data_IF_824241153797
#
_entry.id   IF_824241153797
#
_cell.length_a   1.000
_cell.length_b   1.000
_cell.length_c   1.000
_cell.angle_alpha   90.00
_cell.angle_beta   90.00
_cell.angle_gamma   90.00
#
_symmetry.space_group_name_H-M   'P 1'
#
loop_
_entity.id
_entity.type
_entity.pdbx_description
1 polymer ?
#
# COMPACT_ATOMS: atom_id res chain seq x y z
N UNK A 1 -14.89 5.20 6.48
CA UNK A 1 -14.78 3.82 5.75
C UNK A 1 -15.58 3.87 4.25
N UNK A 2 -16.01 4.92 3.77
CA UNK A 2 -16.46 4.85 2.22
C UNK A 2 -15.10 5.67 1.87
N UNK A 3 -14.18 6.49 2.41
CA UNK A 3 -12.89 7.45 1.96
C UNK A 3 -12.18 6.45 1.63
N UNK A 4 -11.69 5.31 2.61
CA UNK A 4 -10.37 4.73 2.57
C UNK A 4 -10.85 3.94 0.75
N UNK A 5 -11.59 3.16 0.89
CA UNK A 5 -12.43 2.51 -0.34
C UNK A 5 -11.86 3.40 -1.89
N UNK A 6 -12.55 4.21 -1.27
CA UNK A 6 -12.51 5.17 -2.70
C UNK A 6 -11.09 5.81 -2.86
N UNK A 7 -10.19 6.16 -2.06
CA UNK A 7 -8.48 6.40 -1.65
C UNK A 7 -7.81 5.16 -2.68
N UNK A 8 -8.16 3.91 -2.10
CA UNK A 8 -7.80 2.62 -2.77
C UNK A 8 -8.40 2.77 -4.17
N UNK A 9 -9.56 2.54 -4.76
CA UNK A 9 -9.78 2.81 -5.83
C UNK A 9 -9.22 3.77 -6.98
N UNK A 10 -9.11 5.23 -6.41
CA UNK A 10 -8.34 6.21 -7.06
C UNK A 10 -6.67 6.04 -7.64
N UNK A 11 -6.11 5.47 -6.82
CA UNK A 11 -4.50 4.75 -6.66
C UNK A 11 -4.77 3.57 -7.75
N UNK A 12 -5.66 3.07 -7.80
CA UNK A 12 -5.90 1.54 -8.73
C UNK A 12 -5.57 1.94 -10.30
N UNK A 13 -7.07 3.00 -10.39
CA UNK A 13 -6.95 3.56 -11.25
C UNK A 13 -5.88 4.57 -11.85
N UNK A 14 -5.14 5.22 -11.17
CA UNK A 14 -3.99 5.80 -11.54
C UNK A 14 -2.68 4.83 -11.93
N UNK A 15 -2.65 4.54 -11.29
CA UNK A 15 -1.80 3.17 -11.79
C UNK A 15 -2.04 2.27 -13.19
N UNK A 16 -3.69 2.22 -13.23
CA UNK A 16 -3.94 1.74 -14.67
C UNK A 16 -4.01 2.85 -15.89
N UNK A 17 -4.01 4.10 -15.55
CA UNK A 17 -3.45 5.36 -16.48
C UNK A 17 -2.38 5.15 -16.61
N UNK A 18 -1.37 5.57 -15.82
CA UNK A 18 -0.07 5.74 -15.83
C UNK A 18 0.60 4.55 -16.50
N UNK A 19 0.57 3.58 -16.40
CA UNK A 19 0.60 2.30 -17.05
C UNK A 19 2.04 1.40 -15.89
N UNK A 20 2.42 0.45 -16.74
CA UNK A 20 3.22 -0.15 -15.59
C UNK A 20 4.57 0.13 -15.79
N UNK A 21 4.99 0.60 -14.38
CA UNK A 21 6.48 1.04 -13.51
C UNK A 21 6.54 2.39 -13.82
N UNK A 22 5.09 3.07 -13.92
CA UNK A 22 4.93 4.43 -12.60
C UNK A 22 4.94 4.38 -11.70
N UNK A 23 5.49 5.24 -10.69
CA UNK A 23 5.28 5.57 -9.06
C UNK A 23 4.08 4.86 -8.34
N UNK A 24 2.87 5.52 -9.39
CA UNK A 24 1.67 4.98 -9.33
C UNK A 24 1.27 3.39 -9.35
N UNK A 25 1.64 2.78 -10.30
CA UNK A 25 1.90 1.36 -10.31
C UNK A 25 2.59 0.55 -9.10
N UNK A 26 3.34 1.40 -8.61
CA UNK A 26 4.58 0.52 -7.34
C UNK A 26 3.67 1.10 -6.22
N UNK A 27 3.22 1.71 -6.13
CA UNK A 27 1.92 2.73 -5.00
C UNK A 27 0.87 1.17 -5.11
N UNK A 28 0.40 1.41 -6.26
CA UNK A 28 -1.09 0.03 -6.57
C UNK A 28 -0.71 -0.83 -5.80
N UNK A 29 0.64 -1.82 -5.70
CA UNK A 29 1.65 -2.81 -5.57
C UNK A 29 1.62 -3.44 -4.42
N UNK A 30 1.83 -1.80 -3.56
CA UNK A 30 2.13 -1.45 -1.90
C UNK A 30 1.23 -2.07 -1.40
N UNK A 31 -0.44 -1.11 -1.73
CA UNK A 31 -1.35 -1.36 -1.26
C UNK A 31 -1.91 -2.86 -1.52
N UNK A 32 -1.90 -3.15 -2.45
CA UNK A 32 -2.09 -4.76 -3.16
C UNK A 32 -1.55 -5.42 -1.49
N UNK A 33 -0.58 -5.51 -1.77
CA UNK A 33 0.10 -6.11 -0.92
C UNK A 33 -0.23 -6.22 0.56
N UNK A 34 -0.21 -4.98 1.16
CA UNK A 34 -0.70 -4.67 2.14
C UNK A 34 -2.48 -5.17 2.22
N UNK A 35 -3.21 -5.01 1.40
CA UNK A 35 -4.18 -5.81 1.21
C UNK A 35 -4.77 -7.42 1.79
N UNK A 36 -3.53 -8.14 1.20
CA UNK A 36 -3.03 -9.51 1.21
C UNK A 36 -2.78 -10.02 2.38
N UNK A 37 -1.80 -9.06 3.08
CA UNK A 37 -1.16 -9.18 4.59
C UNK A 37 -2.22 -8.65 5.92
N UNK A 38 -2.93 -7.72 5.85
CA UNK A 38 -3.91 -7.37 7.14
C UNK A 38 -5.45 -7.08 6.50
N UNK A 39 -5.88 -7.42 5.05
CA UNK A 39 -7.39 -7.38 4.60
C UNK A 39 -7.64 -6.36 4.44
N UNK A 40 -9.12 -6.27 4.08
CA UNK A 40 -9.40 -4.69 3.31
C UNK A 40 -9.93 -3.85 4.48
N UNK A 41 -10.59 -4.08 5.48
CA UNK A 41 -10.62 -3.35 6.62
C UNK A 41 -9.08 -2.93 6.90
N UNK A 42 -8.22 -3.44 7.37
CA UNK A 42 -7.36 -2.91 7.97
C UNK A 42 -7.08 -1.76 6.97
N UNK A 43 -6.69 -2.12 5.83
CA UNK A 43 -6.19 -1.20 4.41
C UNK A 43 -6.37 0.01 4.02
N UNK A 44 -7.98 0.13 4.95
CA UNK A 44 -8.84 0.94 4.59
C UNK A 44 -8.89 2.21 5.51
N UNK A 45 -9.01 1.32 6.69
CA UNK A 45 -8.50 2.68 7.98
C UNK A 45 -7.15 2.92 8.29
N UNK A 46 -6.08 1.91 7.47
CA UNK A 46 -4.60 2.93 7.23
C UNK A 46 -4.60 3.96 6.24
N UNK A 47 -5.10 3.80 5.12
CA UNK A 47 -5.10 5.03 3.66
C UNK A 47 -6.13 5.98 4.21
N UNK A 48 -7.15 6.00 5.02
CA UNK A 48 -7.93 7.25 6.03
C UNK A 48 -6.86 7.76 6.56
N UNK A 49 -6.29 7.18 7.49
CA UNK A 49 -5.29 7.93 8.57
C UNK A 49 -4.18 8.27 7.43
N UNK A 50 -3.43 7.69 6.40
CA UNK A 50 -2.73 7.92 5.77
C UNK A 50 -3.13 9.39 5.48
N UNK A 51 -3.97 9.61 4.60
CA UNK A 51 -4.67 10.51 3.81
C UNK A 51 -4.64 12.10 4.76
N UNK A 52 -5.35 11.53 6.20
CA UNK A 52 -5.08 12.27 6.90
C UNK A 52 -3.99 12.75 7.68
N UNK A 53 -3.00 12.05 8.03
CA UNK A 53 -1.64 12.73 8.04
C UNK A 53 -1.23 12.96 7.22
N UNK A 54 -1.02 13.10 6.05
CA UNK A 54 -0.37 13.52 4.53
C UNK A 54 0.44 12.55 4.32
N UNK A 55 0.47 11.30 4.59
CA UNK A 55 1.48 10.61 3.82
C UNK A 55 0.90 9.35 3.28
N UNK A 56 1.91 8.25 3.14
CA UNK A 56 1.54 7.43 2.02
C UNK A 56 1.85 5.99 3.30
N UNK A 57 1.26 5.02 2.60
CA UNK A 57 1.33 3.50 3.03
C UNK A 57 2.70 2.75 2.62
N UNK A 58 3.69 2.39 3.23
CA UNK A 58 4.87 1.53 2.74
C UNK A 58 5.09 0.36 3.35
N UNK A 59 5.54 -0.58 2.85
CA UNK A 59 5.62 -2.09 3.07
C UNK A 59 7.19 -1.74 4.37
N UNK A 60 7.20 -2.67 5.27
CA UNK A 60 8.42 -2.51 6.31
C UNK A 60 8.90 -4.07 5.85
N UNK A 61 10.51 -4.47 5.39
CA UNK A 61 11.01 -5.40 5.36
C UNK A 61 11.56 -6.06 6.38
N UNK A 62 11.57 -7.12 6.86
CA UNK A 62 12.55 -7.25 8.07
C UNK A 62 13.71 -7.85 7.74
N UNK A 63 15.23 -7.59 7.47
CA UNK A 63 16.75 -7.98 6.81
C UNK A 63 16.73 -9.51 7.70
N UNK A 64 15.80 -10.38 8.22
CA UNK A 64 16.62 -11.10 9.24
C UNK A 64 17.21 -12.69 8.21
N UNK A 65 16.98 -12.77 6.59
CA UNK A 65 17.14 -13.72 6.45
C UNK A 65 18.25 -13.81 5.18
N UNK A 66 19.46 -14.36 5.56
CA UNK A 66 20.70 -13.86 4.04
C UNK A 66 20.14 -15.00 3.34
N UNK A 67 20.25 -14.31 1.92
CA UNK A 67 20.39 -14.60 0.88
C UNK A 67 18.56 -14.81 0.60
N UNK A 68 17.40 -15.14 1.15
CA UNK A 68 15.82 -15.19 0.31
C UNK A 68 15.36 -14.23 0.03
N UNK A 69 14.33 -13.90 -0.87
CA UNK A 69 13.53 -12.96 -1.50
C UNK A 69 12.60 -12.43 0.21
N UNK A 70 13.16 -11.03 0.13
CA UNK A 70 12.62 -9.81 1.17
C UNK A 70 11.52 -9.94 1.55
N UNK A 71 10.46 -10.58 2.52
CA UNK A 71 8.97 -10.56 2.68
C UNK A 71 9.03 -9.54 3.48
N UNK A 72 7.67 -8.90 3.42
CA UNK A 72 7.38 -7.60 3.54
C UNK A 72 6.83 -8.09 5.38
N UNK A 73 7.26 -7.74 6.21
CA UNK A 73 7.09 -8.12 7.85
C UNK A 73 6.09 -6.89 8.34
N UNK A 74 5.83 -5.45 8.03
CA UNK A 74 4.72 -4.55 8.46
C UNK A 74 4.52 -4.08 7.39
N UNK A 75 3.28 -2.76 7.67
CA UNK A 75 2.85 -1.47 7.15
C UNK A 75 3.18 -0.52 7.93
N UNK A 76 3.66 0.76 7.35
CA UNK A 76 4.00 1.85 7.74
C UNK A 76 3.44 2.87 7.29
N UNK A 77 3.21 4.50 8.09
CA UNK A 77 3.12 5.29 7.28
C UNK A 77 4.33 6.49 7.20
N UNK A 78 4.65 6.58 5.96
CA UNK A 78 5.54 7.33 5.65
C UNK A 78 5.38 8.68 4.74
#
# INVERSE_FOLDING_TARGET
>A
MGKGKDLFGKYNDLARENGVGSEDCQYANVLFQALLMVGERKVFELLEEADESGKKLALEYSNDHGGEEAIPSSIVLV
#
